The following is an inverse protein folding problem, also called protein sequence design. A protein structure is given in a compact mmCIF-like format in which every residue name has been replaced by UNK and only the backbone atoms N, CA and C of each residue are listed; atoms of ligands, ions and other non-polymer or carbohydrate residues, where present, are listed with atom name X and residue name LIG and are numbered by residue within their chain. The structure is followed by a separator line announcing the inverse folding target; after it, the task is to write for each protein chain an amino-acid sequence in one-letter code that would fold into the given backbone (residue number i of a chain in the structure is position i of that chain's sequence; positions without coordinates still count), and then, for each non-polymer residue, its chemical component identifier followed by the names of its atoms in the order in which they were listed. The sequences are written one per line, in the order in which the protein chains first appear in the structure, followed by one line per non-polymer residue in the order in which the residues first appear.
data_IF_515684049324
#
_entry.id   IF_515684049324
#
_cell.length_a   1.000
_cell.length_b   1.000
_cell.length_c   1.000
_cell.angle_alpha   90.00
_cell.angle_beta   90.00
_cell.angle_gamma   90.00
#
_symmetry.space_group_name_H-M   'P 1'
#
loop_
_entity.id
_entity.type
_entity.pdbx_description
1 polymer ?
#
# COMPACT_ATOMS: atom_id res chain seq x y z
N UNK A 1 -46.82 20.44 -9.48
CA UNK A 1 -45.37 19.68 -10.06
C UNK A 1 -44.98 19.63 -9.19
N UNK A 2 -44.14 21.06 -8.61
CA UNK A 2 -42.83 21.06 -7.83
C UNK A 2 -42.45 20.99 -6.71
N UNK A 3 -43.47 20.18 -5.87
CA UNK A 3 -43.66 19.27 -4.90
C UNK A 3 -43.14 17.56 -5.19
N UNK A 4 -43.50 17.16 -6.48
CA UNK A 4 -43.41 15.95 -7.13
C UNK A 4 -41.65 15.48 -6.83
N UNK A 5 -40.84 16.79 -7.80
CA UNK A 5 -39.44 16.77 -7.98
C UNK A 5 -38.83 16.60 -7.05
N UNK A 6 -39.17 17.70 -5.57
CA UNK A 6 -37.93 17.80 -4.82
C UNK A 6 -38.63 16.40 -3.99
N UNK A 7 -39.23 15.69 -4.04
CA UNK A 7 -39.70 14.35 -3.47
C UNK A 7 -38.59 13.28 -3.94
N UNK A 8 -38.27 13.13 -5.05
CA UNK A 8 -37.88 12.22 -5.82
C UNK A 8 -36.49 12.79 -5.99
N UNK A 9 -36.07 13.80 -5.72
CA UNK A 9 -34.42 14.05 -5.71
C UNK A 9 -34.05 13.76 -4.11
N UNK A 10 -34.83 13.93 -3.43
CA UNK A 10 -34.75 13.51 -1.89
C UNK A 10 -34.78 12.04 -1.36
N UNK A 11 -35.78 11.32 -2.11
CA UNK A 11 -35.23 10.13 -2.18
C UNK A 11 -34.17 9.27 -3.17
N UNK A 12 -33.22 10.20 -3.63
CA UNK A 12 -32.13 9.75 -5.10
C UNK A 12 -31.14 10.18 -3.70
N UNK A 13 -30.90 10.92 -3.18
CA UNK A 13 -30.35 11.73 -2.31
C UNK A 13 -30.07 10.15 -1.22
N UNK A 14 -31.18 10.41 -0.58
CA UNK A 14 -31.19 9.28 0.98
C UNK A 14 -30.76 7.93 0.03
N UNK A 15 -30.75 7.14 -1.39
CA UNK A 15 -30.33 6.36 -1.32
C UNK A 15 -28.55 6.34 -1.37
N UNK A 16 -28.15 7.46 -2.44
CA UNK A 16 -26.61 7.68 -2.31
C UNK A 16 -26.12 7.22 -0.86
N UNK A 17 -26.55 8.33 0.13
CA UNK A 17 -26.16 7.99 1.72
C UNK A 17 -26.31 6.79 2.68
N UNK A 18 -27.84 6.02 2.16
CA UNK A 18 -27.67 5.22 2.43
C UNK A 18 -26.77 3.71 1.85
N UNK A 19 -26.34 3.60 1.06
CA UNK A 19 -25.10 3.13 0.07
C UNK A 19 -23.67 3.59 0.77
N UNK A 20 -23.58 4.91 1.13
CA UNK A 20 -22.13 5.06 1.90
C UNK A 20 -22.51 4.81 3.41
N UNK A 21 -23.36 4.78 3.92
CA UNK A 21 -23.37 4.26 5.28
C UNK A 21 -22.95 2.51 5.47
N UNK A 22 -23.89 2.04 4.19
CA UNK A 22 -23.11 0.34 4.19
C UNK A 22 -21.69 0.17 3.84
N UNK A 23 -21.11 1.08 2.88
CA UNK A 23 -20.03 1.46 2.25
C UNK A 23 -18.77 1.27 3.81
N UNK A 24 -19.12 2.47 4.28
CA UNK A 24 -18.13 2.46 5.56
C UNK A 24 -18.83 1.58 6.95
N UNK A 25 -19.78 1.13 7.13
CA UNK A 25 -20.12 -0.24 8.17
C UNK A 25 -19.11 -1.58 7.47
N UNK A 26 -19.22 -2.13 5.89
CA UNK A 26 -18.75 -2.68 5.65
C UNK A 26 -17.14 -2.73 5.92
N UNK A 27 -16.34 -1.40 5.69
CA UNK A 27 -15.06 -1.02 6.12
C UNK A 27 -14.68 -1.34 6.97
N UNK A 28 -15.53 -1.06 8.13
CA UNK A 28 -15.17 -1.15 9.77
C UNK A 28 -15.17 -2.61 10.44
N UNK A 29 -16.06 -3.53 9.63
CA UNK A 29 -16.25 -4.80 9.54
C UNK A 29 -15.27 -5.30 9.57
N UNK A 30 -14.68 -5.13 8.05
CA UNK A 30 -13.60 -5.86 7.68
C UNK A 30 -12.34 -5.53 8.40
N UNK A 31 -11.89 -4.57 8.38
CA UNK A 31 -10.78 -3.67 9.59
C UNK A 31 -11.04 -4.67 10.83
N UNK A 32 -11.94 -4.84 11.37
CA UNK A 32 -11.98 -5.64 13.08
C UNK A 32 -12.10 -7.31 12.85
N UNK A 33 -12.78 -7.54 11.57
CA UNK A 33 -12.72 -8.97 11.16
C UNK A 33 -10.77 -9.40 10.74
N UNK A 34 -10.25 -8.60 10.24
CA UNK A 34 -9.08 -9.18 9.57
C UNK A 34 -9.21 -9.66 7.83
N UNK A 35 -10.70 -9.12 7.40
CA UNK A 35 -11.31 -9.83 6.11
C UNK A 35 -11.27 -9.01 5.21
N UNK A 36 -9.65 -8.09 5.01
CA UNK A 36 -9.54 -7.17 3.99
C UNK A 36 -10.10 -7.17 2.43
N UNK A 37 -10.11 -8.53 1.92
CA UNK A 37 -10.21 -8.95 0.61
C UNK A 37 -11.78 -8.82 0.54
N UNK A 38 -12.74 -9.55 1.51
CA UNK A 38 -14.24 -8.99 1.28
C UNK A 38 -14.48 -8.28 0.87
N UNK A 39 -14.33 -6.87 1.09
CA UNK A 39 -14.65 -5.48 0.75
C UNK A 39 -14.15 -5.26 -0.61
N UNK A 40 -13.50 -6.05 -1.43
CA UNK A 40 -12.55 -5.72 -2.57
C UNK A 40 -14.07 -6.17 -3.63
N UNK A 41 -14.79 -6.83 -3.55
CA UNK A 41 -15.84 -7.54 -3.65
C UNK A 41 -17.69 -6.38 -3.67
N UNK A 42 -17.11 -5.71 -2.88
CA UNK A 42 -18.63 -5.09 -2.74
C UNK A 42 -19.06 -4.10 -4.10
N UNK A 43 -20.27 -4.38 -4.69
CA UNK A 43 -20.52 -3.93 -5.62
C UNK A 43 -21.54 -2.28 -5.36
N UNK A 44 -20.85 -1.24 -5.84
CA UNK A 44 -21.33 0.39 -5.84
C UNK A 44 -21.98 0.30 -6.95
N UNK A 45 -23.06 1.15 -6.37
CA UNK A 45 -24.29 1.64 -7.30
C UNK A 45 -24.47 3.02 -7.62
N UNK A 46 -24.18 3.72 -6.62
CA UNK A 46 -23.60 5.22 -6.95
C UNK A 46 -22.00 5.70 -7.15
N UNK A 47 -21.79 6.43 -8.52
CA UNK A 47 -20.67 6.74 -8.53
C UNK A 47 -20.34 8.02 -7.46
N UNK A 48 -21.10 8.79 -6.99
CA UNK A 48 -20.87 9.38 -5.93
C UNK A 48 -19.99 8.65 -4.68
N UNK A 49 -20.48 7.53 -4.23
CA UNK A 49 -19.85 7.25 -3.44
C UNK A 49 -18.66 6.33 -4.20
N UNK A 50 -18.14 6.39 -5.14
CA UNK A 50 -16.68 5.56 -5.27
C UNK A 50 -15.56 5.97 -5.02
N UNK A 51 -15.29 7.15 -4.29
CA UNK A 51 -13.88 8.29 -3.70
C UNK A 51 -14.02 7.11 -2.22
N UNK A 52 -15.46 6.67 -1.59
CA UNK A 52 -14.78 6.17 -0.31
C UNK A 52 -14.80 4.83 -0.38
N UNK A 53 -15.42 3.97 -1.36
CA UNK A 53 -15.10 2.94 -1.75
C UNK A 53 -13.77 2.73 -1.93
N UNK A 54 -13.14 3.34 -3.01
CA UNK A 54 -11.66 3.68 -3.52
C UNK A 54 -10.27 3.96 -2.25
N UNK A 55 -11.36 4.84 -1.24
CA UNK A 55 -10.53 4.81 -0.06
C UNK A 55 -10.31 3.80 1.08
N UNK A 56 -11.35 3.16 0.64
CA UNK A 56 -11.99 2.09 1.66
C UNK A 56 -10.49 1.04 1.12
N UNK A 57 -10.25 0.72 -0.07
CA UNK A 57 -9.52 -0.40 -0.63
C UNK A 57 -8.10 0.39 -0.45
N UNK A 58 -7.91 1.14 -0.72
CA UNK A 58 -6.15 1.94 -0.41
C UNK A 58 -6.05 1.37 1.30
N UNK A 59 -6.93 1.87 2.45
CA UNK A 59 -6.46 1.90 3.78
C UNK A 59 -6.71 0.07 4.01
N UNK A 60 -7.50 0.03 3.78
CA UNK A 60 -7.75 -1.95 4.04
C UNK A 60 -6.22 -2.73 3.29
N UNK A 61 -6.01 -2.70 2.10
CA UNK A 61 -4.73 -2.64 1.55
C UNK A 61 -3.28 -2.54 2.57
N UNK A 62 -3.13 -1.32 3.02
CA UNK A 62 -2.11 -0.50 3.59
C UNK A 62 -2.45 -1.77 5.32
N UNK A 63 -3.62 -1.82 5.62
CA UNK A 63 -3.75 -2.41 7.01
C UNK A 63 -3.49 -3.95 7.04
N UNK A 64 -3.58 -4.96 5.63
CA UNK A 64 -2.82 -6.10 5.13
C UNK A 64 -1.95 -6.04 4.91
N UNK A 65 -0.99 -4.77 4.33
CA UNK A 65 0.55 -4.98 3.93
C UNK A 65 0.89 -4.98 5.40
N UNK A 66 0.66 -4.35 6.48
CA UNK A 66 1.06 -3.76 7.55
C UNK A 66 0.84 -5.21 8.70
N UNK A 67 -0.01 -5.44 8.55
CA UNK A 67 0.02 -6.62 9.81
C UNK A 67 0.19 -8.36 9.47
N UNK A 68 0.48 -8.65 7.75
CA UNK A 68 0.79 -9.69 7.41
C UNK A 68 2.61 -9.72 7.18
N UNK A 69 2.76 -11.13 7.49
CA UNK A 69 4.26 -11.49 7.09
C UNK A 69 5.00 -11.47 5.83
N UNK A 70 6.11 -10.52 6.16
CA UNK A 70 6.86 -10.81 3.89
C UNK A 70 6.70 -12.06 3.77
N UNK A 71 7.05 -13.50 3.79
CA UNK A 71 6.74 -14.34 3.42
C UNK A 71 5.03 -15.16 2.39
N UNK A 72 4.54 -14.63 3.80
CA UNK A 72 2.89 -14.62 3.37
C UNK A 72 2.44 -13.28 2.13
N UNK A 73 3.47 -12.01 2.15
CA UNK A 73 2.60 -11.06 1.34
C UNK A 73 3.36 -11.42 -0.12
N UNK A 74 4.39 -11.92 -0.35
CA UNK A 74 5.19 -12.14 -1.48
C UNK A 74 3.92 -13.22 -2.63
N UNK A 75 3.54 -13.87 -1.92
CA UNK A 75 2.78 -14.87 -2.75
C UNK A 75 1.26 -13.81 -2.73
N UNK A 76 1.06 -13.30 -2.37
CA UNK A 76 -0.24 -12.35 -2.34
C UNK A 76 -0.20 -10.70 -3.35
N UNK A 77 1.30 -10.68 -3.74
CA UNK A 77 1.32 -9.24 -4.39
C UNK A 77 1.07 -9.43 -5.95
N UNK A 78 1.02 -10.68 -6.63
CA UNK A 78 0.85 -10.91 -7.76
C UNK A 78 -0.79 -10.56 -7.56
N UNK A 79 -1.37 -11.24 -6.89
CA UNK A 79 -2.83 -11.84 -6.91
C UNK A 79 -3.79 -10.71 -6.94
N UNK A 80 -3.24 -10.23 -6.28
CA UNK A 80 -4.04 -8.44 -5.92
C UNK A 80 -3.49 -7.30 -6.18
N UNK A 81 -2.22 -7.09 -7.30
CA UNK A 81 -1.87 -6.04 -7.73
C UNK A 81 -1.58 -4.76 -7.31
N UNK A 82 -0.50 -5.07 -6.40
CA UNK A 82 -0.39 -3.87 -5.38
C UNK A 82 0.44 -2.47 -5.75
N UNK A 83 0.46 -2.75 -7.35
CA UNK A 83 0.69 -1.22 -7.71
C UNK A 83 -0.12 -0.48 -8.18
N UNK A 84 -1.57 -0.99 -7.55
CA UNK A 84 -2.72 0.06 -7.49
C UNK A 84 -2.78 0.88 -6.06
N UNK A 85 -1.96 0.15 -5.17
CA UNK A 85 -2.35 0.46 -3.74
C UNK A 85 -0.44 0.86 -3.53
N UNK A 86 -0.30 2.74 -4.02
CA UNK A 86 0.83 3.64 -3.49
C UNK A 86 1.31 3.26 -2.18
N UNK A 87 0.31 3.24 -1.39
CA UNK A 87 0.44 3.46 0.18
C UNK A 87 1.32 2.05 1.04
N UNK A 88 0.65 1.34 0.23
CA UNK A 88 0.40 -0.24 0.72
C UNK A 88 1.93 -0.84 0.09
N UNK A 89 2.04 -0.36 -1.07
CA UNK A 89 3.54 -0.56 -1.79
C UNK A 89 4.72 -0.26 -0.98
N UNK A 90 4.50 0.92 -0.53
CA UNK A 90 5.83 1.45 0.28
C UNK A 90 5.66 1.11 1.76
N UNK A 91 4.68 0.87 2.37
CA UNK A 91 4.70 -0.18 3.19
C UNK A 91 5.52 -1.48 3.45
N UNK A 92 5.39 -2.08 2.20
CA UNK A 92 5.70 -3.26 1.81
C UNK A 92 7.51 -3.25 2.08
N UNK A 93 7.79 -2.35 0.73
CA UNK A 93 9.27 -2.06 0.98
C UNK A 93 10.08 -1.38 1.79
N UNK A 94 9.22 -0.98 3.15
CA UNK A 94 9.32 -0.37 4.00
C UNK A 94 9.95 -1.98 5.12
N UNK A 95 9.36 -3.19 4.86
CA UNK A 95 8.89 -4.17 5.59
C UNK A 95 10.41 -4.96 4.78
N UNK A 96 10.44 -4.92 4.06
CA UNK A 96 11.32 -5.67 3.31
C UNK A 96 13.13 -4.87 3.66
N UNK A 97 13.37 -3.75 3.92
CA UNK A 97 14.44 -2.94 4.52
C UNK A 97 14.79 -3.35 5.96
N UNK A 98 13.21 -3.81 6.49
CA UNK A 98 13.89 -3.97 8.07
C UNK A 98 14.26 -5.25 8.07
N UNK A 99 13.60 -6.00 7.36
CA UNK A 99 14.23 -7.64 6.86
C UNK A 99 15.44 -7.69 6.24
N UNK A 100 16.28 -6.72 6.12
CA UNK A 100 17.42 -6.79 5.41
C UNK A 100 17.60 -7.50 3.78
N UNK A 101 16.47 -7.39 3.50
CA UNK A 101 15.76 -7.70 1.82
C UNK A 101 16.61 -6.87 1.13
N UNK A 102 17.48 -6.37 0.93
CA UNK A 102 18.10 -4.80 -0.19
C UNK A 102 17.77 -5.19 -1.38
N UNK A 103 18.11 -6.46 -2.04
CA UNK A 103 18.07 -6.59 -3.54
C UNK A 103 16.92 -6.50 -3.73
N UNK A 104 15.93 -7.34 -2.85
CA UNK A 104 14.72 -6.93 -3.24
C UNK A 104 14.02 -5.97 -3.45
N UNK A 105 14.40 -5.18 -2.08
CA UNK A 105 13.57 -3.60 -1.67
C UNK A 105 13.98 -2.55 -3.16
N UNK A 106 15.43 -2.87 -3.67
CA UNK A 106 16.13 -2.30 -4.49
C UNK A 106 15.04 -2.65 -6.27
N UNK A 107 15.10 -3.63 -6.71
CA UNK A 107 13.83 -4.44 -7.76
C UNK A 107 12.91 -3.50 -7.49
N UNK A 108 11.82 -3.62 -6.39
CA UNK A 108 10.75 -3.25 -6.10
C UNK A 108 10.93 -1.67 -6.22
N UNK A 109 11.62 -0.76 -5.71
CA UNK A 109 12.12 0.95 -5.93
C UNK A 109 11.63 0.99 -7.29
N UNK A 110 12.48 0.32 -8.06
CA UNK A 110 12.81 0.78 -9.93
C UNK A 110 11.90 0.61 -9.48
N UNK A 111 10.51 -0.32 -9.60
CA UNK A 111 9.04 0.33 -10.04
C UNK A 111 8.07 1.18 -9.49
N UNK A 112 8.91 1.36 -8.55
CA UNK A 112 8.01 2.78 -7.87
C UNK A 112 8.76 3.83 -8.82
N UNK A 113 9.82 3.92 -9.22
CA UNK A 113 10.49 4.46 -10.28
C UNK A 113 10.39 4.95 -11.92
N UNK A 114 9.84 3.47 -11.78
CA UNK A 114 9.19 3.34 -13.32
C UNK A 114 7.71 4.32 -13.66
N UNK A 115 7.02 3.69 -12.20
CA UNK A 115 5.91 4.47 -12.20
C UNK A 115 5.52 6.05 -11.90
N UNK A 116 7.03 6.97 -11.83
CA UNK A 116 6.69 8.10 -11.15
C UNK A 116 6.36 8.37 -9.59
N UNK A 117 6.51 7.30 -8.88
CA UNK A 117 6.13 7.51 -7.60
C UNK A 117 6.97 8.46 -6.69
N UNK A 118 7.23 9.87 -6.91
CA UNK A 118 8.46 10.29 -6.67
C UNK A 118 8.18 11.31 -5.12
N UNK A 119 7.56 10.15 -4.21
CA UNK A 119 6.87 10.52 -3.21
C UNK A 119 8.45 10.52 -1.92
N UNK A 120 7.73 11.33 -0.55
CA UNK A 120 8.83 11.18 0.47
C UNK A 120 9.41 9.63 1.04
N UNK A 121 7.82 8.82 0.64
CA UNK A 121 8.27 7.45 0.90
C UNK A 121 9.64 6.57 -0.04
N UNK A 122 9.61 7.56 -1.33
CA UNK A 122 10.12 7.22 -2.47
C UNK A 122 11.79 7.23 -2.18
N UNK A 123 11.60 9.08 -1.98
CA UNK A 123 13.43 9.39 -1.32
C UNK A 123 13.89 9.18 -0.17
N UNK A 124 13.13 8.18 0.93
CA UNK A 124 13.91 7.99 2.32
C UNK A 124 13.95 6.84 2.23
N UNK A 125 13.51 5.90 1.23
CA UNK A 125 13.34 4.57 0.97
C UNK A 125 15.26 4.69 0.14
N UNK A 126 14.64 5.08 -0.95
CA UNK A 126 15.66 5.52 -1.70
C UNK A 126 17.38 5.92 -0.86
N UNK A 127 17.20 6.75 -0.03
CA UNK A 127 18.57 7.36 1.25
C UNK A 127 18.88 6.10 1.79
N UNK A 128 18.45 5.83 2.32
CA UNK A 128 18.53 4.19 3.37
C UNK A 128 19.28 3.60 2.53
N UNK A 129 18.40 2.87 1.24
CA UNK A 129 19.57 1.88 0.59
C UNK A 129 20.91 2.79 0.13
N UNK A 130 20.93 3.92 -0.27
CA UNK A 130 22.41 4.10 -0.43
C UNK A 130 23.07 4.00 0.38
N UNK A 131 22.60 4.29 1.90
CA UNK A 131 23.32 4.49 3.07
C UNK A 131 23.93 2.80 3.40
N UNK A 132 23.13 1.89 3.13
CA UNK A 132 23.29 0.51 3.58
C UNK A 132 24.65 0.15 2.63
N UNK A 133 24.41 0.50 1.06
CA UNK A 133 24.95 -0.11 0.35
C UNK A 133 26.45 0.53 0.63
N UNK A 134 26.64 1.72 1.11
CA UNK A 134 27.82 2.41 1.30
C UNK A 134 28.66 1.57 2.46
N UNK A 135 28.04 1.03 3.85
CA UNK A 135 28.33 1.09 4.94
C UNK A 135 28.84 -0.38 4.84
N UNK A 136 28.26 -1.35 3.73
CA UNK A 136 28.48 -2.49 2.69
C UNK A 136 30.16 -2.39 2.05
N UNK A 137 30.07 -1.60 1.47
CA UNK A 137 31.08 -1.09 0.82
C UNK A 137 32.47 -0.74 1.61
N UNK A 138 32.68 -0.26 3.02
CA UNK A 138 33.28 0.20 3.62
C UNK A 138 33.31 -1.02 5.08
N UNK A 139 32.93 -1.83 5.20
CA UNK A 139 33.17 -3.23 5.65
C UNK A 139 34.04 -3.91 5.15
N UNK A 140 33.30 -3.69 3.53
CA UNK A 140 34.76 -4.75 2.92
C UNK A 140 35.81 -4.26 2.85
N UNK A 141 35.77 -2.82 2.31
CA UNK A 141 37.41 -2.22 2.35
C UNK A 141 37.64 -2.56 3.57
N UNK A 142 37.68 -2.48 4.89
CA UNK A 142 38.46 -2.16 5.92
C UNK A 142 38.68 -3.75 6.30
N UNK A 143 38.08 -4.70 5.95
CA UNK A 143 38.47 -6.39 5.94
C UNK A 143 39.70 -6.59 4.91
N UNK A 144 39.54 -6.18 3.98
CA UNK A 144 40.68 -6.56 2.54
C UNK A 144 41.69 -5.27 3.28
N UNK A 145 41.87 -4.55 4.11
CA UNK A 145 42.89 -3.52 4.38
C UNK A 145 43.81 -4.71 5.84
N UNK A 146 43.14 -5.44 6.36
CA UNK A 146 44.00 -6.32 7.31
C UNK A 146 44.87 -7.81 6.95
N UNK A 147 44.84 -7.70 5.40
CA UNK A 147 45.58 -8.98 4.97
C UNK A 147 46.72 -8.49 4.13
N UNK A 148 47.14 -7.62 4.21
CA UNK A 148 48.19 -6.72 4.04
C UNK A 148 49.31 -6.88 4.67
N UNK A 149 49.64 -7.58 5.54
CA UNK A 149 51.03 -7.40 6.53
C UNK A 149 52.51 -8.00 5.13
N UNK A 150 53.54 -6.84 5.30
CA UNK A 150 54.54 -6.78 4.46
C UNK A 150 55.45 -8.09 5.30
N UNK A 151 55.64 -8.52 4.42
CA UNK A 151 56.86 -9.69 4.78
C UNK A 151 58.04 -8.12 4.24
#
# INVERSE_FOLDING_TARGET
MFRALNTELDDFLNKIELEKTKIEQFYNDSLEKKKYFAYFDFKIQYDENMFFYTTGKNNLMFNYVKDTSIENLEDKIEEYDFRKYKSAYFCFLRKLMKNSEIKKTKKYLQVAYKNKWYTYDFFEISDRLKLLEYNVSNEINQQCFVYKKPF
#
